data_IF_425964923544
#
_entry.id   IF_425964923544
#
_cell.length_a   1.000
_cell.length_b   1.000
_cell.length_c   1.000
_cell.angle_alpha   90.00
_cell.angle_beta   90.00
_cell.angle_gamma   90.00
#
_symmetry.space_group_name_H-M   'P 1'
#
loop_
_entity.id
_entity.type
_entity.pdbx_description
1 polymer ?
#
# COMPACT_ATOMS: atom_id res chain seq x y z
N UNK A 1 3.87 15.98 20.74
CA UNK A 1 4.40 14.85 19.53
C UNK A 1 3.85 13.90 19.53
N UNK A 2 4.48 12.88 20.34
CA UNK A 2 4.25 11.29 20.17
C UNK A 2 2.77 10.96 19.84
N UNK A 3 1.75 11.85 19.69
CA UNK A 3 0.45 11.26 19.70
C UNK A 3 0.32 11.16 18.00
N UNK A 4 0.38 12.38 17.46
CA UNK A 4 0.62 12.74 15.89
C UNK A 4 1.35 11.61 15.14
N UNK A 5 2.51 11.38 15.68
CA UNK A 5 3.34 10.64 15.25
C UNK A 5 2.99 8.80 15.05
N UNK A 6 2.43 9.10 16.25
CA UNK A 6 1.56 7.25 16.45
C UNK A 6 0.37 6.75 15.18
N UNK A 7 -0.32 7.59 15.56
CA UNK A 7 -1.25 8.34 14.50
C UNK A 7 -0.62 8.15 12.94
N UNK A 8 0.16 8.81 12.59
CA UNK A 8 0.47 8.82 11.12
C UNK A 8 1.40 7.65 11.01
N UNK A 9 2.10 6.88 11.52
CA UNK A 9 2.67 6.15 11.60
C UNK A 9 1.79 4.33 11.13
N UNK A 10 0.37 4.41 11.74
CA UNK A 10 -0.35 3.57 11.91
C UNK A 10 -1.45 4.14 10.81
N UNK A 11 -1.94 5.31 10.28
CA UNK A 11 -2.80 5.58 9.48
C UNK A 11 -2.14 5.24 7.99
N UNK A 12 -1.39 5.98 7.43
CA UNK A 12 -0.30 5.77 6.70
C UNK A 12 -0.60 4.40 5.92
N UNK A 13 0.50 3.97 6.33
CA UNK A 13 0.46 2.22 5.89
C UNK A 13 -1.28 1.51 5.56
N UNK A 14 -1.82 2.21 6.59
CA UNK A 14 -3.51 1.84 6.17
C UNK A 14 -4.08 2.24 5.24
N UNK A 15 -3.95 3.69 5.06
CA UNK A 15 -4.29 4.34 3.40
C UNK A 15 -3.85 3.70 2.38
N UNK A 16 -2.38 3.64 2.68
CA UNK A 16 -1.12 2.68 1.48
C UNK A 16 -1.94 0.95 0.65
N UNK A 17 -2.49 0.64 1.54
CA UNK A 17 -3.17 -0.43 1.65
C UNK A 17 -4.23 -0.65 1.35
N UNK A 18 -5.62 0.73 1.68
CA UNK A 18 -6.42 0.91 1.02
C UNK A 18 -6.44 1.21 -0.86
N UNK A 19 -5.64 1.94 -0.60
CA UNK A 19 -5.53 3.00 -2.08
C UNK A 19 -4.49 1.55 -2.93
N UNK A 20 -3.96 0.82 -2.97
CA UNK A 20 -3.33 -0.13 -3.57
C UNK A 20 -4.37 -0.87 -3.73
N UNK A 21 -5.05 -1.66 -3.20
CA UNK A 21 -6.31 -2.61 -3.53
C UNK A 21 -7.35 -1.92 -4.38
N UNK A 22 -7.56 -0.61 -4.14
CA UNK A 22 -8.15 -0.11 -4.69
C UNK A 22 -7.67 -0.07 -6.28
N UNK A 23 -6.71 0.15 -6.42
CA UNK A 23 -5.93 0.19 -7.59
C UNK A 23 -5.73 -0.92 -8.58
N UNK A 24 -5.76 -1.87 -7.54
CA UNK A 24 -5.87 -3.26 -8.50
C UNK A 24 -7.05 -3.53 -8.66
N UNK A 25 -8.15 -3.27 -8.24
CA UNK A 25 -9.56 -3.97 -8.82
C UNK A 25 -9.80 -3.01 -9.66
N UNK A 26 -9.43 -1.40 -9.95
CA UNK A 26 -9.52 -0.58 -11.32
C UNK A 26 -8.52 -1.32 -12.14
N UNK A 27 -7.04 -1.47 -11.92
CA UNK A 27 -6.71 -2.14 -12.88
C UNK A 27 -6.82 -3.87 -13.22
N UNK A 28 -7.40 -4.35 -12.63
CA UNK A 28 -8.39 -5.67 -12.89
C UNK A 28 -9.59 -5.26 -13.97
N UNK A 29 -10.04 -4.18 -14.01
CA UNK A 29 -11.18 -3.91 -14.20
C UNK A 29 -10.83 -3.37 -15.83
N UNK A 30 -10.08 -2.28 -15.91
CA UNK A 30 -9.20 -1.72 -16.85
C UNK A 30 -8.54 -2.83 -18.14
N UNK A 31 -8.01 -3.79 -17.31
CA UNK A 31 -7.12 -4.63 -18.10
C UNK A 31 -8.26 -5.91 -18.84
N UNK A 32 -9.43 -5.51 -18.28
CA UNK A 32 -10.41 -6.61 -19.73
C UNK A 32 -10.14 -8.32 -19.38
N UNK A 33 -10.28 -8.69 -17.74
CA UNK A 33 -10.89 -10.10 -17.76
C UNK A 33 -9.30 -10.67 -18.84
N UNK A 34 -8.14 -10.74 -18.54
CA UNK A 34 -7.57 -11.39 -18.80
C UNK A 34 -6.70 -12.01 -17.70
N UNK A 35 -7.35 -13.68 -17.61
CA UNK A 35 -7.22 -14.37 -17.06
C UNK A 35 -5.70 -14.69 -16.52
N UNK A 36 -5.12 -13.74 -16.57
CA UNK A 36 -3.27 -13.87 -16.01
C UNK A 36 -3.73 -13.53 -14.30
N UNK A 37 -2.27 -14.57 -13.83
CA UNK A 37 -2.75 -14.48 -12.14
C UNK A 37 -2.26 -12.38 -11.62
N UNK A 38 -2.39 -12.12 -12.41
CA UNK A 38 -2.06 -10.54 -11.80
C UNK A 38 -2.68 -10.54 -10.48
N UNK A 39 -3.72 -11.48 -9.54
CA UNK A 39 -3.94 -11.14 -8.24
C UNK A 39 -3.20 -11.73 -7.53
N UNK A 40 -1.78 -13.14 -7.69
CA UNK A 40 -0.84 -13.07 -7.02
C UNK A 40 0.12 -11.97 -7.09
N UNK A 41 0.49 -11.69 -8.36
CA UNK A 41 2.07 -10.24 -8.56
C UNK A 41 1.11 -8.90 -7.89
N UNK A 42 0.22 -8.64 -8.12
CA UNK A 42 -0.80 -7.76 -7.06
C UNK A 42 -0.67 -7.72 -5.76
N UNK A 43 -0.95 -8.57 -5.29
CA UNK A 43 -0.78 -9.48 -3.51
C UNK A 43 0.66 -8.53 -3.27
N UNK A 44 1.55 -9.20 -4.05
CA UNK A 44 2.94 -9.26 -3.59
C UNK A 44 3.16 -7.58 -3.89
N UNK A 45 2.84 -6.63 -4.99
CA UNK A 45 2.99 -5.44 -5.21
C UNK A 45 2.55 -4.47 -4.39
N UNK A 46 1.25 -5.12 -3.85
CA UNK A 46 0.74 -4.42 -2.33
C UNK A 46 1.66 -4.42 -1.04
N UNK A 47 1.92 -5.69 -0.91
CA UNK A 47 2.74 -6.20 -0.20
C UNK A 47 4.00 -5.22 0.29
N UNK A 48 4.53 -5.17 -0.96
CA UNK A 48 5.48 -4.78 -1.21
C UNK A 48 5.91 -2.64 -0.94
N UNK A 49 4.66 -2.06 -1.55
CA UNK A 49 4.47 -0.67 -1.66
C UNK A 49 3.98 -0.11 0.22
N UNK A 50 3.35 -0.99 1.12
CA UNK A 50 2.67 -1.14 1.99
C UNK A 50 4.57 -0.79 2.73
N UNK A 51 4.92 -1.97 2.13
CA UNK A 51 6.58 -2.10 3.45
C UNK A 51 7.77 -0.76 3.12
N UNK A 52 7.10 -0.37 1.74
CA UNK A 52 8.26 0.90 1.48
C UNK A 52 7.65 2.09 2.04
N UNK A 53 6.08 2.04 2.29
CA UNK A 53 5.79 3.68 3.01
C UNK A 53 5.88 3.25 4.28
N UNK A 54 5.68 2.21 4.92
CA UNK A 54 6.00 2.11 6.02
C UNK A 54 7.54 2.06 6.50
N UNK A 55 8.46 2.07 5.66
CA UNK A 55 10.12 1.95 5.74
C UNK A 55 10.11 3.69 5.75
N UNK A 56 9.81 4.42 4.92
CA UNK A 56 9.53 5.71 4.17
C UNK A 56 9.25 6.43 5.91
N UNK A 57 8.21 6.40 6.15
CA UNK A 57 7.10 6.89 7.11
C UNK A 57 8.58 6.71 8.08
N UNK A 58 8.71 5.77 8.56
CA UNK A 58 9.58 5.45 9.84
C UNK A 58 11.06 6.28 9.87
N UNK A 59 11.62 6.03 8.63
CA UNK A 59 12.75 6.80 8.23
C UNK A 59 12.58 8.31 8.59
N UNK A 60 11.33 8.81 7.78
CA UNK A 60 11.11 10.23 7.91
C UNK A 60 10.85 10.77 9.70
N UNK A 61 10.32 9.95 10.65
CA UNK A 61 10.84 10.07 11.90
C UNK A 61 12.13 9.99 12.71
N UNK A 62 13.00 9.18 11.77
CA UNK A 62 14.16 8.74 13.17
C UNK A 62 15.23 10.14 12.18
N UNK A 63 14.90 11.06 11.18
CA UNK A 63 15.95 12.00 10.67
C UNK A 63 15.06 13.52 11.11
#
# INVERSE_FOLDING_TARGET
MGFLIYASVFINPVLAIVFCINLVEILKKVSGNQKEDTAKNTFWMTLAFVYIVGTITISSFIS
#
